data_IF_810401163765
#
_entry.id   IF_810401163765
#
_cell.length_a   1.000
_cell.length_b   1.000
_cell.length_c   1.000
_cell.angle_alpha   90.00
_cell.angle_beta   90.00
_cell.angle_gamma   90.00
#
_symmetry.space_group_name_H-M   'P 1'
#
loop_
_entity.id
_entity.type
_entity.pdbx_description
1 polymer ?
#
# COMPACT_ATOMS: atom_id res chain seq x y z
N UNK A 1 7.67 10.43 -1.93
CA UNK A 1 7.12 11.47 -0.85
C UNK A 1 6.67 11.37 0.66
N UNK A 2 7.29 11.97 1.03
CA UNK A 2 6.48 12.31 2.72
C UNK A 2 5.20 13.06 2.41
N UNK A 3 4.33 12.60 2.56
CA UNK A 3 2.86 12.96 2.50
C UNK A 3 2.85 14.41 3.79
N UNK A 4 3.26 14.21 4.62
CA UNK A 4 3.56 15.40 5.77
C UNK A 4 4.19 16.42 5.51
N UNK A 5 5.20 16.23 4.04
CA UNK A 5 5.96 17.60 3.91
C UNK A 5 6.43 17.60 2.68
N UNK A 6 5.30 18.56 2.34
CA UNK A 6 5.09 18.63 0.78
C UNK A 6 6.41 19.80 0.53
N UNK A 7 7.10 20.12 1.13
CA UNK A 7 8.48 21.24 0.14
C UNK A 7 8.89 21.04 -0.64
N UNK A 8 9.25 19.83 -1.10
CA UNK A 8 10.49 19.22 -2.28
C UNK A 8 8.81 19.00 -3.19
N UNK A 9 8.01 19.29 -3.04
CA UNK A 9 7.03 19.21 -4.18
C UNK A 9 6.37 20.67 -4.52
N UNK A 10 6.14 21.98 -3.70
CA UNK A 10 6.62 23.07 -3.56
C UNK A 10 7.76 23.62 -4.18
N UNK A 11 8.91 22.89 -3.86
CA UNK A 11 10.18 23.82 -4.88
C UNK A 11 9.94 23.66 -6.34
N UNK A 12 9.42 22.78 -6.76
CA UNK A 12 8.60 22.17 -8.19
C UNK A 12 7.69 23.22 -9.00
N UNK A 13 6.88 23.39 -7.82
CA UNK A 13 5.64 24.01 -8.58
C UNK A 13 5.47 25.44 -8.70
N UNK A 14 6.35 25.88 -7.09
CA UNK A 14 6.27 27.85 -7.06
C UNK A 14 7.59 28.10 -7.99
N UNK A 15 7.19 29.22 -8.08
CA UNK A 15 7.55 30.43 -9.36
C UNK A 15 9.08 31.17 -7.95
N UNK A 16 9.83 31.34 -8.40
CA UNK A 16 10.83 32.15 -7.49
C UNK A 16 10.50 33.72 -7.62
N UNK A 17 10.31 34.26 -6.36
CA UNK A 17 10.17 35.96 -6.61
C UNK A 17 11.71 36.48 -7.30
N UNK A 18 13.18 35.91 -6.72
CA UNK A 18 14.21 36.75 -7.21
C UNK A 18 14.92 35.93 -8.57
N UNK A 19 15.41 37.25 -9.48
CA UNK A 19 15.75 36.05 -10.75
C UNK A 19 16.67 35.73 -10.57
N UNK A 20 17.44 35.07 -9.58
CA UNK A 20 18.68 34.34 -9.25
C UNK A 20 18.25 32.87 -9.23
N UNK A 21 17.11 33.01 -8.17
CA UNK A 21 16.58 31.79 -8.20
C UNK A 21 15.72 31.20 -8.81
N UNK A 22 15.03 32.20 -9.85
CA UNK A 22 14.25 31.79 -11.12
C UNK A 22 14.90 31.23 -12.22
N UNK A 23 16.51 31.86 -12.37
CA UNK A 23 17.55 31.35 -13.10
C UNK A 23 17.95 29.69 -12.49
N UNK A 24 18.08 29.68 -11.34
CA UNK A 24 18.34 28.05 -10.96
C UNK A 24 17.19 27.27 -11.05
N UNK A 25 16.19 27.69 -10.63
CA UNK A 25 14.86 26.70 -11.20
C UNK A 25 14.79 26.41 -12.20
N UNK A 26 14.83 27.70 -13.45
CA UNK A 26 14.68 27.83 -14.54
C UNK A 26 15.59 26.49 -15.49
N UNK A 27 16.84 26.39 -14.55
CA UNK A 27 17.45 25.20 -15.24
C UNK A 27 16.91 23.59 -15.17
N UNK A 28 16.55 23.70 -14.10
CA UNK A 28 15.89 22.16 -13.64
C UNK A 28 17.23 20.75 -13.41
N UNK A 29 18.17 21.77 -12.84
CA UNK A 29 19.58 20.69 -12.73
C UNK A 29 18.90 19.78 -11.87
N UNK A 30 18.37 19.70 -10.71
CA UNK A 30 17.76 18.68 -9.35
C UNK A 30 16.62 18.05 -10.04
N UNK A 31 15.84 17.87 -11.24
CA UNK A 31 14.82 17.58 -11.20
C UNK A 31 15.23 16.17 -11.23
N UNK A 32 15.89 15.45 -12.12
CA UNK A 32 16.38 13.92 -12.31
C UNK A 32 16.80 13.51 -11.03
N UNK A 33 17.48 13.89 -10.28
CA UNK A 33 17.59 13.29 -8.56
C UNK A 33 16.34 13.64 -7.92
N UNK A 34 15.39 14.70 -7.66
CA UNK A 34 14.47 14.62 -7.02
C UNK A 34 13.63 13.15 -7.67
N UNK A 35 13.09 13.19 -9.04
CA UNK A 35 12.24 11.97 -9.49
C UNK A 35 13.00 10.84 -8.97
N UNK A 36 14.12 10.50 -8.61
CA UNK A 36 15.09 9.09 -8.39
C UNK A 36 14.48 8.59 -6.52
N UNK A 37 15.06 10.07 -6.20
CA UNK A 37 14.99 10.08 -4.86
C UNK A 37 13.33 9.62 -3.78
N UNK A 38 12.20 10.77 -5.01
CA UNK A 38 10.88 10.66 -4.72
C UNK A 38 10.67 9.05 -5.07
N UNK A 39 11.22 8.47 -5.89
CA UNK A 39 10.89 7.26 -6.06
C UNK A 39 10.88 6.44 -5.12
N UNK A 40 12.24 6.58 -3.83
CA UNK A 40 12.91 5.62 -3.53
C UNK A 40 11.89 6.00 -1.94
N UNK A 41 11.17 6.73 -1.72
CA UNK A 41 10.58 7.17 -0.14
C UNK A 41 9.05 6.35 -0.25
N UNK A 42 8.69 6.34 0.77
CA UNK A 42 7.35 4.92 1.23
C UNK A 42 6.21 5.12 0.01
N UNK A 43 5.84 6.18 -0.42
CA UNK A 43 4.64 6.46 -1.03
C UNK A 43 5.11 7.20 -2.06
N UNK A 44 4.87 6.47 -3.43
CA UNK A 44 5.35 7.28 -5.09
C UNK A 44 4.04 8.15 -5.16
N UNK A 45 4.66 9.43 -6.03
CA UNK A 45 3.67 10.54 -6.73
C UNK A 45 3.18 9.64 -8.09
N UNK A 46 2.17 9.42 -8.42
CA UNK A 46 0.98 8.59 -9.37
C UNK A 46 0.28 9.73 -10.07
N UNK A 47 0.26 10.39 -9.42
CA UNK A 47 -0.73 11.69 -10.31
C UNK A 47 0.02 13.09 -9.41
N UNK A 48 -0.20 14.47 -10.27
CA UNK A 48 -0.17 15.64 -9.93
C UNK A 48 0.02 16.35 -10.59
N UNK A 49 -0.90 17.41 -10.58
CA UNK A 49 -1.33 18.67 -11.57
C UNK A 49 -1.01 20.02 -10.38
N UNK A 50 -0.19 20.86 -10.95
CA UNK A 50 0.31 21.66 -10.27
C UNK A 50 0.82 23.04 -11.11
N UNK A 51 0.58 24.18 -10.58
CA UNK A 51 1.70 24.88 -11.48
C UNK A 51 2.86 24.60 -11.61
N UNK A 52 3.45 24.55 -13.07
CA UNK A 52 4.33 24.42 -13.51
C UNK A 52 5.23 22.62 -13.74
N UNK A 53 4.01 21.74 -12.90
CA UNK A 53 4.51 20.63 -12.74
C UNK A 53 3.22 19.74 -13.08
N UNK A 54 3.48 18.76 -14.06
CA UNK A 54 2.27 17.77 -14.31
C UNK A 54 3.17 16.21 -14.22
N UNK A 55 2.65 15.85 -13.77
CA UNK A 55 2.74 13.83 -13.51
C UNK A 55 1.90 12.82 -13.75
N UNK A 56 1.60 12.34 -14.40
CA UNK A 56 0.74 11.16 -14.51
C UNK A 56 1.48 9.69 -15.00
N UNK A 57 1.07 8.74 -14.19
CA UNK A 57 2.06 7.43 -14.24
C UNK A 57 0.22 6.42 -14.72
N UNK A 58 0.83 5.57 -15.24
CA UNK A 58 0.21 3.90 -15.75
C UNK A 58 0.94 2.90 -15.64
N UNK A 59 0.48 1.59 -15.31
CA UNK A 59 1.04 0.46 -15.42
C UNK A 59 1.35 -0.09 -16.99
N UNK A 60 2.17 -0.52 -17.42
CA UNK A 60 2.84 -1.17 -18.66
C UNK A 60 3.27 -2.84 -18.38
N UNK A 61 2.45 -3.83 -19.12
CA UNK A 61 3.63 -4.75 -19.06
C UNK A 61 4.82 -4.90 -19.06
N UNK A 62 5.79 -5.46 -18.36
CA UNK A 62 7.07 -5.52 -18.21
C UNK A 62 7.63 -5.57 -19.28
N UNK A 63 8.69 -4.83 -19.91
CA UNK A 63 8.95 -5.02 -21.55
C UNK A 63 10.94 -4.69 -21.08
N UNK A 64 11.69 -5.12 -21.86
CA UNK A 64 12.78 -4.63 -21.60
C UNK A 64 13.35 -3.38 -22.86
N UNK A 65 13.99 -2.54 -22.00
CA UNK A 65 13.80 -0.81 -22.74
C UNK A 65 15.12 -1.44 -23.74
N UNK A 66 14.44 -1.55 -24.41
CA UNK A 66 15.26 -1.14 -25.85
C UNK A 66 15.04 0.20 -26.81
N UNK A 67 15.84 0.77 -27.94
CA UNK A 67 15.64 2.13 -28.16
C UNK A 67 14.24 2.37 -28.95
N UNK A 68 14.03 1.07 -29.26
CA UNK A 68 12.05 1.36 -30.53
C UNK A 68 11.43 1.04 -29.23
N UNK A 69 11.31 0.41 -28.16
CA UNK A 69 10.47 0.75 -26.97
C UNK A 69 10.17 2.42 -26.39
N UNK A 70 11.49 2.55 -26.00
CA UNK A 70 12.33 4.13 -25.44
C UNK A 70 11.49 5.09 -26.45
N UNK A 71 11.36 5.21 -27.98
CA UNK A 71 11.21 6.12 -28.75
C UNK A 71 9.31 5.77 -28.78
N UNK A 72 9.19 4.44 -28.71
CA UNK A 72 7.34 4.82 -28.86
C UNK A 72 6.63 5.06 -27.88
N UNK A 73 7.21 5.18 -26.14
CA UNK A 73 6.98 5.69 -25.13
C UNK A 73 7.02 6.90 -25.11
N UNK A 74 8.28 7.91 -25.92
CA UNK A 74 8.07 9.16 -25.91
C UNK A 74 6.73 9.90 -26.84
N UNK A 75 5.86 9.14 -27.62
CA UNK A 75 4.74 9.46 -28.40
C UNK A 75 3.79 9.26 -27.24
N UNK A 76 3.74 9.23 -26.02
CA UNK A 76 2.39 9.33 -24.66
C UNK A 76 2.08 11.12 -25.23
N UNK A 77 0.62 10.87 -25.29
CA UNK A 77 0.32 12.27 -25.63
C UNK A 77 -1.17 12.00 -24.84
N UNK A 78 -1.29 11.18 -23.90
CA UNK A 78 -2.51 11.09 -22.91
C UNK A 78 -2.70 11.74 -21.33
N UNK A 79 -3.86 11.69 -20.91
CA UNK A 79 -4.05 12.40 -19.61
C UNK A 79 -5.28 11.60 -19.14
N UNK A 80 -5.12 11.90 -17.36
CA UNK A 80 -6.33 10.83 -16.64
C UNK A 80 -7.48 10.75 -16.60
N UNK A 81 -8.06 11.63 -17.58
CA UNK A 81 -9.46 12.09 -17.83
C UNK A 81 -9.81 11.45 -18.61
N UNK A 82 -9.12 10.04 -19.76
CA UNK A 82 -9.99 9.68 -20.56
C UNK A 82 -10.31 7.96 -20.09
N UNK A 83 -11.35 7.33 -20.41
CA UNK A 83 -11.90 6.35 -19.43
C UNK A 83 -12.41 5.75 -20.46
N UNK A 84 -12.72 4.50 -20.18
CA UNK A 84 -13.68 3.51 -20.83
C UNK A 84 -14.94 4.34 -21.41
N UNK A 85 -15.08 4.32 -22.89
CA UNK A 85 -16.02 5.18 -23.88
C UNK A 85 -16.74 4.52 -24.66
N UNK A 86 -17.88 4.98 -25.01
CA UNK A 86 -18.32 4.43 -26.45
C UNK A 86 -18.06 5.39 -27.13
N UNK A 87 -17.30 4.31 -28.24
CA UNK A 87 -16.51 5.16 -29.88
C UNK A 87 -17.68 4.05 -30.85
N UNK A 88 -18.15 4.86 -31.88
CA UNK A 88 -18.86 4.56 -33.12
C UNK A 88 -18.85 5.33 -34.33
N UNK A 89 -18.90 4.49 -35.37
CA UNK A 89 -18.42 5.27 -36.83
C UNK A 89 -19.76 5.06 -37.44
N UNK A 90 -19.90 5.31 -38.61
CA UNK A 90 -21.16 5.31 -39.62
C UNK A 90 -22.19 3.82 -39.39
N UNK A 91 -21.32 3.31 -39.23
CA UNK A 91 -22.34 1.53 -39.72
C UNK A 91 -21.67 0.51 -38.61
N UNK A 92 -20.70 0.81 -37.18
CA UNK A 92 -20.67 0.43 -36.03
C UNK A 92 -20.83 1.23 -34.77
N UNK A 93 -20.33 0.47 -33.35
CA UNK A 93 -20.17 1.07 -32.34
C UNK A 93 -19.06 0.11 -31.33
N UNK A 94 -18.44 0.12 -30.81
CA UNK A 94 -17.44 -0.24 -29.92
C UNK A 94 -17.12 0.22 -28.87
N UNK A 95 -16.57 -0.47 -27.51
CA UNK A 95 -16.08 0.02 -26.37
C UNK A 95 -14.73 0.43 -26.39
N UNK A 96 -14.37 1.29 -26.23
CA UNK A 96 -12.72 1.44 -26.23
C UNK A 96 -12.21 1.57 -24.66
N UNK A 97 -11.27 1.08 -24.50
CA UNK A 97 -10.64 0.75 -23.50
C UNK A 97 -9.75 2.33 -23.23
N UNK A 98 -9.29 2.57 -21.70
CA UNK A 98 -8.52 3.86 -21.32
C UNK A 98 -6.98 3.65 -21.98
N UNK A 99 -6.24 4.31 -22.80
CA UNK A 99 -4.78 4.27 -23.13
C UNK A 99 -5.12 4.25 -24.89
N UNK A 100 -6.43 3.96 -25.39
CA UNK A 100 -6.47 3.43 -26.80
C UNK A 100 -5.16 4.59 -28.13
N UNK A 101 -5.59 5.45 -27.48
CA UNK A 101 -5.27 6.76 -27.97
C UNK A 101 -4.10 7.47 -27.31
N UNK A 102 -3.14 6.35 -26.69
CA UNK A 102 -2.04 6.74 -25.97
C UNK A 102 -1.24 7.69 -26.92
N UNK A 103 -0.90 6.94 -27.95
CA UNK A 103 0.22 7.34 -29.25
C UNK A 103 1.16 6.75 -29.24
N UNK A 104 1.23 5.43 -28.30
CA UNK A 104 2.48 4.22 -27.94
C UNK A 104 1.99 3.06 -27.98
N UNK A 105 2.34 2.40 -28.84
CA UNK A 105 1.33 0.86 -28.85
C UNK A 105 1.35 0.00 -27.62
N UNK A 106 2.52 0.57 -26.99
CA UNK A 106 3.21 -0.39 -26.02
C UNK A 106 1.81 0.01 -24.51
N UNK A 107 1.95 2.13 -24.31
CA UNK A 107 0.92 2.15 -23.24
C UNK A 107 -0.50 1.96 -24.05
N UNK A 108 -1.39 1.29 -24.59
CA UNK A 108 -2.21 0.99 -25.54
C UNK A 108 -2.82 -0.43 -24.83
N UNK A 109 -1.57 -1.30 -24.02
CA UNK A 109 -1.37 -2.47 -23.17
C UNK A 109 -1.72 -2.12 -22.33
N UNK A 110 -1.19 -0.91 -21.59
CA UNK A 110 -1.61 -0.38 -20.69
C UNK A 110 -3.07 -0.97 -19.56
N UNK A 111 -2.23 -0.35 -18.13
CA UNK A 111 -3.78 0.06 -17.45
C UNK A 111 -3.64 1.36 -16.95
N UNK A 112 -4.47 2.08 -17.10
CA UNK A 112 -4.72 3.57 -15.93
C UNK A 112 -5.22 3.35 -14.99
N UNK A 113 -4.21 3.74 -13.79
CA UNK A 113 -4.32 3.92 -12.25
C UNK A 113 -5.80 4.20 -12.04
N UNK A 114 -5.87 5.85 -12.19
CA UNK A 114 -6.28 7.09 -12.02
C UNK A 114 -6.69 7.52 -12.82
N UNK A 115 -8.67 7.92 -12.94
CA UNK A 115 -9.30 8.29 -13.88
C UNK A 115 -9.90 9.61 -13.14
N UNK A 116 -9.31 10.52 -13.63
CA UNK A 116 -9.93 11.95 -13.55
C UNK A 116 -11.56 12.42 -14.32
N UNK A 117 -12.40 12.52 -13.44
CA UNK A 117 -13.57 12.68 -13.93
C UNK A 117 -14.18 14.00 -13.41
N UNK A 118 -15.35 14.84 -14.77
CA UNK A 118 -16.05 15.60 -14.14
C UNK A 118 -17.26 15.71 -14.42
N UNK A 119 -18.55 16.25 -13.69
CA UNK A 119 -19.71 15.95 -14.05
C UNK A 119 -19.96 17.04 -14.61
N UNK A 120 -19.92 17.40 -16.12
CA UNK A 120 -20.46 18.29 -16.35
C UNK A 120 -21.77 18.87 -16.43
N UNK A 121 -22.55 20.27 -16.06
CA UNK A 121 -23.05 20.79 -16.06
C UNK A 121 -23.95 20.94 -14.58
N UNK A 122 -23.38 20.33 -13.78
CA UNK A 122 -23.19 20.34 -12.01
C UNK A 122 -22.80 21.51 -11.77
N UNK A 123 -22.85 22.36 -10.35
CA UNK A 123 -22.25 23.37 -9.92
C UNK A 123 -21.11 22.78 -9.24
N UNK A 124 -20.66 23.70 -9.65
CA UNK A 124 -19.00 23.67 -9.44
C UNK A 124 -17.79 23.41 -9.87
N UNK A 125 -18.21 22.36 -11.26
CA UNK A 125 -17.51 21.90 -12.27
C UNK A 125 -16.24 20.92 -11.67
N UNK A 126 -16.49 20.31 -10.52
CA UNK A 126 -14.78 20.08 -10.01
C UNK A 126 -14.53 18.55 -10.65
N UNK A 127 -13.47 18.43 -11.00
CA UNK A 127 -13.02 17.00 -10.87
C UNK A 127 -13.08 16.79 -9.75
N UNK A 128 -12.93 15.42 -9.82
CA UNK A 128 -13.19 13.98 -8.78
C UNK A 128 -12.35 13.04 -9.42
N UNK A 129 -11.13 12.32 -8.62
CA UNK A 129 -10.79 10.88 -9.31
C UNK A 129 -11.24 9.88 -8.78
N UNK A 130 -11.68 8.94 -9.83
CA UNK A 130 -11.26 7.83 -9.20
C UNK A 130 -10.41 6.64 -9.63
N UNK A 131 -10.53 5.29 -8.85
CA UNK A 131 -8.93 4.44 -8.84
C UNK A 131 -9.91 3.16 -9.80
N UNK A 132 -8.65 2.63 -10.45
CA UNK A 132 -9.14 1.30 -11.12
C UNK A 132 -9.80 0.85 -10.25
N UNK A 133 -10.92 0.34 -10.77
CA UNK A 133 -11.99 -0.90 -10.24
C UNK A 133 -11.07 -2.12 -10.02
N UNK A 134 -10.50 -2.64 -11.19
CA UNK A 134 -10.00 -3.97 -11.10
C UNK A 134 -8.79 -4.15 -9.89
N UNK A 135 -7.68 -2.82 -9.67
CA UNK A 135 -6.66 -2.50 -8.52
C UNK A 135 -7.59 -2.16 -7.27
N UNK A 136 -8.77 -1.56 -7.28
CA UNK A 136 -9.23 -1.19 -6.17
C UNK A 136 -9.45 -2.85 -5.10
N UNK A 137 -10.23 -3.86 -5.80
CA UNK A 137 -10.56 -5.20 -5.61
C UNK A 137 -9.56 -6.00 -5.16
N UNK A 138 -8.76 -5.79 -5.87
CA UNK A 138 -7.75 -6.68 -5.56
C UNK A 138 -6.61 -6.55 -4.07
N UNK A 139 -6.82 -5.23 -4.20
CA UNK A 139 -5.77 -4.59 -3.04
C UNK A 139 -6.87 -4.49 -1.93
N UNK A 140 -8.31 -4.86 -1.93
CA UNK A 140 -9.07 -4.71 -1.13
C UNK A 140 -9.14 -3.53 0.06
N UNK A 141 -9.16 -2.30 -1.44
CA UNK A 141 -9.14 -0.71 -0.54
C UNK A 141 -10.08 0.04 -0.89
N UNK A 142 -10.68 0.79 0.30
CA UNK A 142 -12.00 1.23 0.42
C UNK A 142 -11.68 2.79 0.25
N UNK A 143 -12.60 4.00 -1.06
CA UNK A 143 -12.33 5.29 -0.74
C UNK A 143 -12.83 5.66 0.94
N UNK A 144 -12.22 6.11 2.04
CA UNK A 144 -12.62 6.88 2.83
C UNK A 144 -12.81 8.85 2.68
N UNK A 145 -13.97 8.85 2.58
CA UNK A 145 -14.04 10.76 2.41
C UNK A 145 -13.22 11.79 3.24
N UNK A 146 -13.74 11.11 4.45
CA UNK A 146 -12.66 12.17 5.84
C UNK A 146 -11.55 12.07 5.57
N UNK A 147 -10.65 10.95 4.81
CA UNK A 147 -9.16 10.74 4.51
C UNK A 147 -9.00 10.89 3.45
N UNK A 148 -10.07 11.61 2.48
CA UNK A 148 -9.65 11.41 1.13
C UNK A 148 -8.49 10.73 0.18
N UNK A 149 -8.98 9.20 0.89
CA UNK A 149 -7.92 8.38 0.72
C UNK A 149 -8.89 7.18 0.11
N UNK A 150 -8.08 5.95 -0.90
CA UNK A 150 -8.57 4.51 -1.09
C UNK A 150 -7.53 3.92 0.54
N UNK A 151 -7.99 3.62 1.41
CA UNK A 151 -7.48 2.91 2.22
C UNK A 151 -7.87 1.24 3.07
N UNK A 152 -7.14 0.54 3.58
CA UNK A 152 -7.28 -0.56 4.10
C UNK A 152 -6.86 -0.44 5.48
N UNK A 153 -7.12 -1.86 5.95
CA UNK A 153 -6.49 -2.30 7.44
C UNK A 153 -4.88 -3.08 7.24
N UNK A 154 -4.45 -2.44 8.17
CA UNK A 154 -2.93 -3.06 7.86
C UNK A 154 -2.96 -3.96 9.32
N UNK A 155 -2.20 -4.99 9.57
CA UNK A 155 -1.56 -5.85 10.21
C UNK A 155 -1.85 -5.88 11.90
N UNK A 156 -1.98 -4.52 12.33
CA UNK A 156 -2.58 -3.83 13.68
C UNK A 156 -4.26 -2.98 13.49
N UNK A 157 -4.81 -3.34 12.62
CA UNK A 157 -6.30 -3.29 12.33
C UNK A 157 -5.98 -1.45 11.99
N UNK A 158 -5.31 -1.13 12.18
CA UNK A 158 -5.35 0.38 12.30
C UNK A 158 -5.02 0.76 10.74
N UNK A 159 -6.26 2.18 10.62
CA UNK A 159 -6.08 2.62 9.27
C UNK A 159 -5.03 3.04 7.84
N UNK A 160 -4.62 2.07 6.76
CA UNK A 160 -3.70 2.79 6.35
C UNK A 160 -4.16 3.54 5.01
N UNK A 161 -3.50 4.52 4.94
CA UNK A 161 -4.12 5.08 3.35
C UNK A 161 -3.07 4.82 2.63
N UNK A 162 -3.89 4.21 1.53
CA UNK A 162 -3.13 3.53 0.42
C UNK A 162 -2.86 4.20 -0.85
N UNK A 163 -4.09 4.71 -1.30
CA UNK A 163 -4.28 5.94 -2.48
C UNK A 163 -4.57 7.44 -1.19
N UNK A 164 -3.57 8.45 -1.54
CA UNK A 164 -4.06 9.69 -0.82
C UNK A 164 -3.97 10.85 -1.69
N UNK A 165 -5.36 11.42 -2.06
CA UNK A 165 -5.48 13.08 -2.39
C UNK A 165 -5.05 13.73 -1.72
N UNK A 166 -4.55 14.69 -1.74
CA UNK A 166 -3.93 15.77 -1.42
C UNK A 166 -4.42 16.85 -2.34
N UNK A 167 -5.44 17.60 -1.99
CA UNK A 167 -5.60 19.06 -2.27
C UNK A 167 -4.65 20.54 -1.71
N UNK A 168 -4.04 21.37 -2.73
CA UNK A 168 -3.33 22.16 -2.15
C UNK A 168 -4.02 23.18 -2.60
N UNK A 169 -4.65 24.04 -2.06
CA UNK A 169 -5.22 25.20 -2.17
C UNK A 169 -4.99 27.03 -2.10
N UNK A 170 -3.46 26.53 -1.38
CA UNK A 170 -2.87 27.69 -0.78
C UNK A 170 -1.64 27.80 -1.89
N UNK A 171 -1.87 27.94 -3.38
CA UNK A 171 -0.57 28.20 -4.41
C UNK A 171 -0.76 29.58 -4.67
N UNK A 172 0.19 30.43 -5.11
CA UNK A 172 0.18 31.79 -5.61
C UNK A 172 -1.03 32.03 -6.43
N UNK A 173 -2.03 33.04 -6.58
CA UNK A 173 -2.57 33.70 -7.65
C UNK A 173 -3.69 32.95 -7.14
N UNK A 174 -3.93 32.19 -6.42
CA UNK A 174 -5.25 31.56 -6.40
C UNK A 174 -5.31 30.76 -7.35
N UNK A 175 -4.36 29.77 -7.54
CA UNK A 175 -4.43 28.24 -8.55
C UNK A 175 -4.61 27.41 -7.30
N UNK A 176 -4.92 26.56 -7.88
CA UNK A 176 -5.07 25.37 -6.94
C UNK A 176 -4.52 23.72 -7.15
N UNK A 177 -4.07 23.00 -6.67
CA UNK A 177 -3.34 21.70 -7.21
C UNK A 177 -3.86 20.30 -6.53
N UNK A 178 -3.43 19.11 -7.67
CA UNK A 178 -3.94 17.92 -6.96
C UNK A 178 -2.70 17.20 -7.12
N UNK A 179 -2.83 16.41 -5.88
CA UNK A 179 -1.50 15.51 -5.69
C UNK A 179 -1.96 14.01 -5.45
N UNK A 180 -1.94 12.73 -6.15
CA UNK A 180 -1.93 11.55 -5.30
C UNK A 180 -1.27 10.77 -5.42
N UNK A 181 -0.91 10.13 -4.23
CA UNK A 181 0.46 9.59 -3.99
C UNK A 181 -0.24 7.78 -3.76
N UNK A 182 0.79 6.75 -4.29
CA UNK A 182 0.80 5.29 -3.73
C UNK A 182 1.43 4.81 -3.00
N UNK A 183 1.10 4.05 -1.86
CA UNK A 183 1.75 3.46 -0.80
C UNK A 183 2.68 2.42 -1.77
N UNK A 184 3.84 2.51 -1.81
CA UNK A 184 4.53 1.36 -2.73
C UNK A 184 4.12 0.00 -2.63
N UNK A 185 4.49 -0.40 -1.36
CA UNK A 185 4.31 -1.74 -0.61
C UNK A 185 3.00 -2.19 -1.59
N UNK A 186 2.26 -1.48 -1.07
CA UNK A 186 0.76 -2.16 -1.48
C UNK A 186 0.77 -2.24 -2.85
N UNK A 187 1.17 -1.31 -3.64
CA UNK A 187 1.25 -1.17 -5.14
C UNK A 187 1.94 -2.43 -5.71
N UNK A 188 3.12 -2.45 -4.94
CA UNK A 188 4.48 -3.43 -5.44
C UNK A 188 3.53 -4.76 -5.70
N UNK A 189 2.47 -4.88 -4.71
CA UNK A 189 1.69 -6.48 -5.19
C UNK A 189 1.41 -6.40 -5.64
N UNK A 190 0.42 -5.79 -6.58
CA UNK A 190 -0.22 -5.57 -7.48
C UNK A 190 0.47 -6.13 -9.23
N UNK A 191 1.34 -5.20 -9.08
CA UNK A 191 2.55 -5.32 -10.07
C UNK A 191 3.29 -6.36 -10.07
N UNK A 192 3.41 -6.88 -8.76
CA UNK A 192 3.97 -8.52 -8.68
C UNK A 192 2.91 -9.92 -9.47
N UNK A 193 1.86 -9.11 -8.91
CA UNK A 193 1.13 -10.42 -9.41
C UNK A 193 0.87 -10.63 -11.31
N UNK A 194 0.59 -8.95 -11.84
CA UNK A 194 0.06 -8.77 -12.77
C UNK A 194 1.99 -8.74 -13.88
N UNK A 195 2.79 -8.92 -13.40
CA UNK A 195 3.95 -8.64 -14.44
C UNK A 195 4.12 -7.19 -15.00
N UNK A 196 3.83 -6.28 -14.34
CA UNK A 196 3.61 -4.75 -14.47
C UNK A 196 4.75 -3.92 -14.01
N UNK A 197 4.93 -2.53 -14.63
CA UNK A 197 5.81 -1.77 -14.80
C UNK A 197 5.80 -0.46 -14.53
N UNK A 198 5.56 0.31 -13.29
CA UNK A 198 5.03 1.71 -13.08
C UNK A 198 5.66 2.23 -14.21
N UNK A 199 4.76 3.08 -15.18
CA UNK A 199 5.62 4.20 -16.03
C UNK A 199 5.11 5.68 -16.13
N UNK A 200 5.59 6.62 -15.51
CA UNK A 200 5.41 8.20 -15.03
C UNK A 200 5.60 8.78 -15.71
N UNK A 201 4.74 9.82 -16.87
CA UNK A 201 4.95 10.78 -17.41
C UNK A 201 4.91 11.63 -17.07
N UNK A 202 5.84 13.20 -17.03
CA UNK A 202 6.45 14.26 -16.30
C UNK A 202 6.40 15.10 -17.34
N UNK A 203 5.56 16.36 -16.99
CA UNK A 203 6.00 17.64 -17.87
C UNK A 203 6.19 18.39 -16.95
N UNK A 204 7.47 19.13 -17.02
CA UNK A 204 7.80 20.48 -16.13
C UNK A 204 8.14 21.72 -16.90
N UNK A 205 7.07 22.57 -16.61
CA UNK A 205 7.03 23.51 -17.95
C UNK A 205 7.48 25.39 -16.43
N UNK A 206 8.98 25.38 -16.27
CA UNK A 206 9.07 26.81 -15.56
C UNK A 206 8.96 28.37 -16.39
N UNK A 207 8.00 28.96 -15.99
CA UNK A 207 7.85 30.50 -16.75
C UNK A 207 7.55 31.10 -15.72
N UNK A 208 8.19 32.32 -15.77
CA UNK A 208 7.71 33.80 -15.08
C UNK A 208 5.96 33.86 -15.40
N UNK A 209 5.59 33.74 -14.61
CA UNK A 209 4.21 34.36 -14.53
C UNK A 209 3.14 35.72 -14.78
N UNK A 210 3.05 35.95 -15.78
CA UNK A 210 2.75 37.12 -16.38
C UNK A 210 3.32 38.25 -16.81
N UNK A 211 4.77 37.76 -17.31
CA UNK A 211 5.36 38.02 -18.22
C UNK A 211 5.70 37.47 -18.94
N UNK A 212 5.21 35.85 -19.84
CA UNK A 212 5.92 35.23 -20.28
C UNK A 212 4.73 35.52 -22.09
N UNK A 213 5.42 35.78 -23.10
CA UNK A 213 5.10 36.13 -24.27
C UNK A 213 4.50 34.83 -25.45
N UNK A 214 5.31 33.78 -24.26
CA UNK A 214 5.95 32.67 -25.47
C UNK A 214 7.21 31.97 -25.95
N UNK A 215 7.49 30.81 -26.09
CA UNK A 215 8.57 30.03 -26.36
C UNK A 215 9.47 30.81 -27.99
N UNK A 216 10.95 31.08 -27.65
CA UNK A 216 11.29 31.22 -29.22
C UNK A 216 11.37 30.03 -30.27
N UNK A 217 11.64 30.07 -31.61
CA UNK A 217 11.93 29.48 -32.16
C UNK A 217 13.09 28.77 -32.79
N UNK A 218 14.35 29.03 -30.92
CA UNK A 218 14.89 28.47 -31.34
C UNK A 218 15.43 26.76 -30.16
N UNK A 219 14.52 25.82 -31.14
CA UNK A 219 14.51 24.61 -29.83
C UNK A 219 15.76 23.89 -29.77
N UNK A 220 16.71 24.36 -29.57
CA UNK A 220 17.84 23.32 -28.64
C UNK A 220 17.73 22.50 -27.48
N UNK A 221 16.87 21.31 -27.35
CA UNK A 221 16.73 20.72 -26.74
C UNK A 221 18.05 19.36 -26.19
N UNK A 222 18.26 19.40 -25.20
CA UNK A 222 18.58 18.13 -24.66
C UNK A 222 18.19 17.06 -23.97
N UNK A 223 19.12 15.97 -23.83
CA UNK A 223 18.53 14.96 -23.80
C UNK A 223 18.68 14.97 -21.88
N UNK A 224 17.81 14.31 -21.16
CA UNK A 224 18.72 14.41 -19.48
C UNK A 224 19.71 13.30 -19.33
N UNK A 225 20.21 13.64 -18.38
CA UNK A 225 21.57 13.01 -18.34
C UNK A 225 21.84 11.43 -18.15
N UNK A 226 22.49 11.08 -17.27
CA UNK A 226 22.86 9.42 -17.57
C UNK A 226 21.99 8.92 -16.35
N UNK A 227 20.54 9.07 -16.53
CA UNK A 227 19.59 8.18 -15.64
C UNK A 227 19.63 6.94 -16.55
N UNK A 228 19.37 5.99 -16.05
CA UNK A 228 19.10 4.35 -16.48
C UNK A 228 17.47 4.22 -16.60
N UNK A 229 16.66 5.01 -16.06
CA UNK A 229 15.29 4.65 -15.94
C UNK A 229 14.30 6.38 -16.20
N UNK A 230 14.98 7.13 -16.10
CA UNK A 230 14.43 8.73 -16.74
C UNK A 230 15.02 8.56 -18.22
N UNK A 231 13.73 8.93 -19.47
CA UNK A 231 14.24 9.39 -20.40
C UNK A 231 13.56 10.97 -20.85
N UNK A 232 13.74 11.53 -21.97
CA UNK A 232 13.09 12.98 -22.16
C UNK A 232 14.15 13.82 -22.71
N UNK A 233 13.61 15.29 -22.78
CA UNK A 233 13.94 16.31 -22.92
C UNK A 233 13.90 17.26 -23.01
N UNK A 234 14.74 18.42 -22.18
CA UNK A 234 14.65 19.87 -21.44
C UNK A 234 15.12 20.65 -22.44
N UNK A 235 14.59 21.59 -22.83
CA UNK A 235 14.55 23.02 -23.65
C UNK A 235 14.68 24.28 -23.03
N UNK A 236 15.83 24.59 -22.72
CA UNK A 236 15.79 26.14 -21.65
C UNK A 236 16.19 27.19 -22.31
N UNK A 237 14.93 28.13 -22.41
CA UNK A 237 15.44 29.77 -23.17
C UNK A 237 15.92 30.62 -22.00
N UNK A 238 17.32 31.01 -21.89
CA UNK A 238 17.49 31.87 -20.82
C UNK A 238 16.74 33.45 -20.90
N UNK A 239 16.62 33.80 -19.63
CA UNK A 239 15.53 34.88 -19.29
C UNK A 239 14.33 34.49 -19.70
N UNK A 240 14.12 33.93 -20.03
CA UNK A 240 12.25 33.32 -20.51
C UNK A 240 11.60 31.96 -19.16
N UNK A 241 12.34 30.92 -19.37
CA UNK A 241 12.59 30.24 -18.53
C UNK A 241 13.08 28.82 -19.39
N UNK A 242 11.78 27.59 -19.36
CA UNK A 242 12.46 26.12 -19.41
C UNK A 242 11.10 25.45 -19.50
N UNK A 243 11.29 24.21 -19.91
CA UNK A 243 9.93 23.25 -20.35
C UNK A 243 11.07 21.85 -20.59
N UNK A 244 10.48 21.04 -19.58
CA UNK A 244 10.77 19.20 -20.15
C UNK A 244 9.91 18.40 -19.67
N UNK A 245 9.89 17.58 -21.18
CA UNK A 245 8.88 16.37 -21.26
C UNK A 245 9.67 15.32 -20.88
N UNK A 246 9.02 14.35 -19.99
CA UNK A 246 9.82 12.52 -20.32
C UNK A 246 8.78 11.43 -19.89
N UNK A 247 9.50 10.43 -19.68
CA UNK A 247 8.86 9.18 -18.59
C UNK A 247 10.01 8.84 -17.75
N UNK A 248 9.42 8.01 -16.86
CA UNK A 248 10.53 7.85 -15.79
C UNK A 248 9.69 6.09 -15.52
N UNK A 249 10.24 4.96 -16.10
CA UNK A 249 10.45 3.67 -15.64
C UNK A 249 10.84 3.06 -14.15
N UNK A 250 9.70 2.87 -13.41
CA UNK A 250 10.17 2.76 -11.94
C UNK A 250 9.71 1.01 -11.65
N UNK A 251 10.44 -0.14 -11.26
CA UNK A 251 10.65 -1.37 -11.16
C UNK A 251 10.13 -1.31 -10.05
N UNK A 252 9.09 -1.37 -9.37
CA UNK A 252 8.39 -1.85 -7.94
C UNK A 252 8.00 -3.60 -7.86
N UNK A 253 7.94 -4.10 -8.89
CA UNK A 253 7.31 -5.47 -9.14
C UNK A 253 8.05 -6.25 -7.77
N UNK A 254 6.96 -6.72 -6.79
CA UNK A 254 7.25 -8.27 -6.15
C UNK A 254 7.62 -9.11 -6.47
N UNK A 255 8.10 -10.42 -6.13
CA UNK A 255 8.32 -11.51 -6.30
C UNK A 255 7.31 -12.20 -5.93
N UNK A 256 6.23 -13.02 -7.21
CA UNK A 256 5.20 -13.76 -7.05
C UNK A 256 5.29 -15.05 -5.70
N UNK A 257 6.00 -15.24 -5.44
CA UNK A 257 6.43 -15.91 -4.19
C UNK A 257 6.33 -15.58 -2.88
N UNK A 258 6.49 -13.81 -2.90
CA UNK A 258 5.86 -13.11 -1.46
C UNK A 258 4.99 -13.07 -1.41
N UNK A 259 3.59 -13.08 -2.32
CA UNK A 259 2.54 -12.73 -1.94
C UNK A 259 2.16 -13.84 -1.77
N UNK A 260 2.28 -14.76 -2.63
CA UNK A 260 2.05 -16.50 -2.40
C UNK A 260 2.61 -16.47 -0.55
N UNK A 261 3.15 -16.54 0.03
CA UNK A 261 3.17 -16.84 0.90
C UNK A 261 2.52 -15.79 2.01
N UNK A 262 2.22 -14.35 1.63
CA UNK A 262 1.81 -13.82 2.29
C UNK A 262 0.46 -13.95 2.87
N UNK A 263 -0.74 -14.77 1.49
CA UNK A 263 -1.89 -15.31 1.45
C UNK A 263 -2.12 -16.72 1.65
N UNK A 264 -0.86 -17.35 2.06
CA UNK A 264 -0.87 -18.66 3.03
C UNK A 264 -0.39 -18.55 4.10
N UNK A 265 -0.25 -17.17 5.02
CA UNK A 265 0.16 -17.36 6.20
C UNK A 265 1.49 -17.57 6.25
N UNK A 266 2.41 -18.09 5.42
CA UNK A 266 3.54 -17.96 5.40
C UNK A 266 4.71 -16.87 5.74
N UNK A 267 5.59 -17.27 6.47
CA UNK A 267 6.37 -16.04 6.70
C UNK A 267 7.27 -15.35 4.99
N UNK A 268 7.29 -14.09 4.83
CA UNK A 268 8.01 -13.82 3.26
C UNK A 268 9.64 -14.31 3.47
N UNK A 269 9.86 -13.81 5.30
CA UNK A 269 11.09 -14.23 5.43
C UNK A 269 11.11 -15.35 6.74
N UNK A 270 11.47 -16.56 5.97
CA UNK A 270 10.93 -16.90 7.79
C UNK A 270 12.41 -16.90 8.95
N UNK A 271 13.67 -15.94 8.33
CA UNK A 271 14.53 -16.05 9.04
C UNK A 271 14.76 -14.68 10.07
N UNK A 272 13.23 -13.80 10.25
CA UNK A 272 13.17 -12.74 10.51
C UNK A 272 11.91 -12.74 11.53
N UNK A 273 10.86 -13.83 11.14
CA UNK A 273 9.76 -13.92 11.96
C UNK A 273 10.19 -14.25 13.03
N UNK A 274 10.15 -13.43 14.53
CA UNK A 274 9.98 -13.48 15.71
C UNK A 274 9.06 -14.22 16.34
N UNK A 275 8.89 -15.51 17.13
CA UNK A 275 7.98 -16.19 17.95
C UNK A 275 8.39 -16.00 19.63
N UNK A 276 7.55 -15.72 20.32
CA UNK A 276 7.35 -15.73 21.94
C UNK A 276 7.70 -17.12 22.22
N UNK A 277 8.52 -17.28 23.17
CA UNK A 277 8.56 -17.96 23.87
C UNK A 277 7.61 -18.38 25.63
N UNK A 278 6.71 -19.64 25.59
CA UNK A 278 5.87 -19.39 27.08
C UNK A 278 6.16 -20.70 27.70
N UNK A 279 5.99 -20.29 29.07
CA UNK A 279 5.43 -21.89 30.01
C UNK A 279 4.18 -21.81 29.49
N UNK A 280 4.38 -23.59 29.15
CA UNK A 280 3.14 -24.08 28.86
C UNK A 280 3.40 -25.41 29.37
N UNK A 281 2.37 -26.23 29.24
CA UNK A 281 1.80 -27.04 29.86
C UNK A 281 1.82 -28.52 28.68
N UNK A 282 2.97 -28.87 28.49
CA UNK A 282 3.84 -30.61 27.31
C UNK A 282 2.63 -31.35 28.12
N UNK A 283 1.66 -31.63 27.93
CA UNK A 283 1.08 -32.82 28.26
C UNK A 283 1.44 -34.15 27.49
N UNK A 284 2.17 -34.12 26.07
CA UNK A 284 2.43 -35.28 25.38
C UNK A 284 3.91 -35.64 26.35
N UNK A 285 4.61 -34.85 26.73
CA UNK A 285 6.12 -34.89 27.51
C UNK A 285 5.96 -34.73 28.80
N UNK A 286 4.54 -34.92 28.85
CA UNK A 286 4.54 -34.74 30.44
C UNK A 286 5.28 -33.82 31.58
N UNK A 287 5.69 -32.63 30.48
CA UNK A 287 6.39 -31.02 31.71
C UNK A 287 5.76 -30.06 31.15
N UNK A 288 6.13 -29.17 32.32
CA UNK A 288 5.61 -27.86 32.41
C UNK A 288 6.99 -27.34 32.22
N UNK A 289 7.78 -26.62 31.08
CA UNK A 289 8.62 -25.51 30.52
C UNK A 289 8.18 -24.76 29.38
N UNK A 290 9.14 -23.49 29.05
CA UNK A 290 9.26 -22.56 28.61
C UNK A 290 9.25 -23.10 26.79
N UNK A 291 8.15 -22.76 25.83
CA UNK A 291 8.25 -23.61 24.55
C UNK A 291 7.91 -22.49 23.68
N UNK A 292 8.45 -22.43 22.94
CA UNK A 292 8.70 -21.77 21.55
C UNK A 292 7.02 -21.73 20.98
N UNK A 293 6.30 -20.87 20.86
CA UNK A 293 5.23 -20.93 19.59
C UNK A 293 5.52 -21.34 17.63
N UNK A 294 6.69 -21.28 17.95
CA UNK A 294 7.55 -21.16 16.59
C UNK A 294 6.71 -22.43 15.91
N UNK A 295 5.91 -22.66 15.06
CA UNK A 295 5.61 -23.65 13.99
C UNK A 295 6.44 -24.96 14.20
N UNK A 296 8.02 -24.35 14.03
CA UNK A 296 9.00 -25.36 13.44
C UNK A 296 9.07 -26.19 14.56
N UNK A 297 9.03 -25.50 16.15
CA UNK A 297 9.10 -26.19 17.26
C UNK A 297 7.89 -26.88 17.59
N UNK A 298 7.20 -27.07 16.87
CA UNK A 298 5.57 -27.76 17.19
C UNK A 298 6.02 -29.05 16.34
N UNK A 299 4.76 -29.93 16.86
CA UNK A 299 3.97 -30.89 15.76
C UNK A 299 2.61 -30.94 15.73
N UNK A 300 1.90 -31.81 14.90
CA UNK A 300 0.77 -32.34 14.92
C UNK A 300 0.58 -33.63 15.15
N UNK A 301 -0.38 -34.21 15.81
CA UNK A 301 -1.16 -35.36 16.10
C UNK A 301 -1.05 -36.62 15.33
N UNK A 302 -0.57 -36.25 13.68
CA UNK A 302 -0.82 -37.56 12.47
C UNK A 302 0.91 -37.16 12.42
N UNK A 303 1.84 -36.76 13.17
CA UNK A 303 3.37 -36.79 12.43
C UNK A 303 4.00 -37.24 13.71
N UNK A 304 4.96 -38.42 13.88
CA UNK A 304 5.54 -38.70 15.12
C UNK A 304 6.43 -37.93 15.21
N UNK A 305 6.88 -37.33 16.23
CA UNK A 305 8.26 -36.31 16.31
C UNK A 305 8.07 -36.31 18.16
N UNK A 306 9.17 -36.08 18.93
CA UNK A 306 8.99 -35.78 20.15
C UNK A 306 8.70 -34.33 20.48
N UNK A 307 8.57 -33.25 19.52
CA UNK A 307 7.95 -31.88 19.58
C UNK A 307 6.73 -32.17 20.82
N UNK A 308 6.42 -31.13 21.45
CA UNK A 308 5.23 -30.50 21.69
C UNK A 308 4.07 -30.49 21.01
N UNK A 309 2.68 -30.53 21.05
CA UNK A 309 1.82 -30.55 20.31
C UNK A 309 1.83 -29.09 19.99
N UNK A 310 0.72 -29.15 18.33
CA UNK A 310 0.37 -27.26 18.50
C UNK A 310 -0.43 -27.39 19.35
N UNK A 311 -1.47 -27.57 20.14
CA UNK A 311 -2.84 -27.82 20.96
C UNK A 311 -2.13 -27.65 22.12
N UNK A 312 -0.73 -27.49 22.42
CA UNK A 312 0.23 -27.66 23.69
C UNK A 312 -0.54 -26.22 24.59
N UNK A 313 -1.00 -26.43 25.44
CA UNK A 313 -1.53 -24.99 25.74
C UNK A 313 -0.49 -24.04 26.69
N UNK A 314 -0.88 -22.98 27.00
CA UNK A 314 -0.13 -22.21 27.66
C UNK A 314 -0.83 -21.40 28.61
N UNK A 315 -1.10 -20.91 29.99
CA UNK A 315 -1.56 -20.41 30.91
C UNK A 315 -1.29 -18.75 31.39
N UNK A 316 -1.93 -17.70 31.21
CA UNK A 316 -2.09 -16.57 31.32
C UNK A 316 -3.12 -16.03 32.71
N UNK A 317 -2.20 -14.92 32.98
CA UNK A 317 -3.17 -13.78 34.24
C UNK A 317 -4.67 -13.35 33.27
N UNK A 318 -5.92 -13.35 34.21
CA UNK A 318 -7.05 -12.75 33.04
C UNK A 318 -6.86 -11.14 32.74
N UNK A 319 -5.60 -10.67 33.20
CA UNK A 319 -5.73 -9.16 33.01
C UNK A 319 -5.53 -9.00 31.55
N UNK A 320 -4.81 -10.02 30.76
CA UNK A 320 -4.30 -10.38 29.78
C UNK A 320 -5.53 -10.22 28.03
N UNK A 321 -6.70 -10.06 28.94
CA UNK A 321 -7.90 -9.67 27.93
C UNK A 321 -7.73 -8.46 28.58
N UNK A 322 -7.77 -7.54 28.73
CA UNK A 322 -8.17 -6.25 29.64
C UNK A 322 -8.10 -5.28 28.56
N UNK A 323 -7.01 -5.25 27.62
CA UNK A 323 -6.97 -4.61 26.74
C UNK A 323 -7.88 -4.30 25.21
N UNK A 324 -8.19 -5.91 25.47
CA UNK A 324 -9.09 -6.18 24.19
C UNK A 324 -11.12 -5.81 24.82
N UNK A 325 -10.90 -5.50 26.59
CA UNK A 325 -12.44 -5.42 27.04
C UNK A 325 -11.74 -3.18 26.70
N UNK A 326 -11.53 -3.06 27.05
CA UNK A 326 -10.95 -1.61 26.97
C UNK A 326 -11.44 -0.93 25.01
N UNK A 327 -11.12 -1.80 24.69
CA UNK A 327 -10.93 -0.41 22.78
C UNK A 327 -12.06 -1.51 22.51
N UNK A 328 -12.95 -1.54 22.34
CA UNK A 328 -14.03 -2.55 21.80
C UNK A 328 -14.12 -2.04 19.81
N UNK A 329 -14.01 -1.02 19.60
CA UNK A 329 -13.77 -0.23 18.22
C UNK A 329 -13.00 -1.04 17.65
N UNK A 330 -12.05 -1.36 18.20
CA UNK A 330 -10.85 -1.96 17.71
C UNK A 330 -10.79 -3.50 17.72
N UNK A 331 -11.24 -3.96 18.53
CA UNK A 331 -11.24 -5.53 19.11
C UNK A 331 -12.75 -5.79 19.31
N UNK A 332 -12.86 -7.59 19.01
CA UNK A 332 -14.25 -8.44 18.58
C UNK A 332 -13.70 -9.67 19.72
N UNK A 333 -14.11 -9.26 20.93
CA UNK A 333 -13.90 -10.05 21.90
C UNK A 333 -15.38 -11.09 22.15
N UNK A 334 -15.13 -11.90 21.83
CA UNK A 334 -16.52 -12.80 21.35
C UNK A 334 -16.24 -13.90 23.25
N UNK A 335 -16.90 -15.16 23.33
CA UNK A 335 -17.18 -15.87 24.58
C UNK A 335 -15.64 -16.61 24.50
N UNK A 336 -15.03 -17.25 23.32
CA UNK A 336 -14.36 -17.84 23.29
C UNK A 336 -12.86 -17.17 22.27
N UNK A 337 -13.22 -16.05 21.67
CA UNK A 337 -12.04 -15.81 20.99
C UNK A 337 -11.90 -14.55 20.41
N UNK A 338 -10.50 -13.66 20.31
CA UNK A 338 -10.19 -12.03 20.28
C UNK A 338 -10.15 -11.54 18.91
N UNK A 339 -10.42 -11.26 18.09
CA UNK A 339 -10.54 -10.50 17.02
C UNK A 339 -9.88 -9.06 16.92
N UNK A 340 -9.04 -8.79 16.20
CA UNK A 340 -8.35 -7.43 15.79
C UNK A 340 -9.11 -7.03 14.43
N UNK A 341 -10.17 -6.29 14.17
CA UNK A 341 -11.05 -6.02 13.25
C UNK A 341 -11.07 -7.24 11.70
N UNK A 342 -10.32 -6.63 10.94
CA UNK A 342 -10.08 -7.91 9.91
C UNK A 342 -8.71 -8.32 9.17
N UNK A 343 -7.76 -7.89 10.58
CA UNK A 343 -6.52 -7.89 10.23
C UNK A 343 -5.76 -9.28 11.51
N UNK A 344 -6.42 -9.69 12.27
CA UNK A 344 -5.75 -11.23 13.02
C UNK A 344 -7.08 -11.51 13.88
N UNK A 345 -6.72 -12.94 14.31
CA UNK A 345 -7.92 -13.56 15.09
C UNK A 345 -7.20 -14.38 15.95
N UNK A 346 -7.31 -14.62 17.39
CA UNK A 346 -7.15 -15.62 18.06
C UNK A 346 -8.06 -16.86 18.46
N UNK A 347 -7.92 -17.91 17.55
CA UNK A 347 -9.26 -18.79 17.46
C UNK A 347 -9.73 -19.40 18.48
N UNK A 348 -9.40 -19.42 19.77
CA UNK A 348 -9.42 -19.88 21.21
C UNK A 348 -8.87 -19.53 22.13
N UNK A 349 -10.27 -19.28 23.60
CA UNK A 349 -9.37 -18.90 24.78
C UNK A 349 -10.71 -19.37 25.26
N UNK A 350 -9.88 -19.86 26.69
CA UNK A 350 -11.35 -20.43 28.11
C UNK A 350 -10.67 -20.36 29.16
N UNK A 351 -11.16 -20.37 30.34
CA UNK A 351 -11.14 -19.29 31.53
C UNK A 351 -11.00 -21.22 32.57
N UNK A 352 -9.99 -21.49 33.35
CA UNK A 352 -9.64 -22.43 34.23
C UNK A 352 -10.92 -22.13 35.43
N UNK A 353 -10.77 -23.16 36.27
CA UNK A 353 -11.21 -23.17 37.61
C UNK A 353 -10.42 -22.36 38.40
N UNK A 354 -9.45 -22.20 38.29
CA UNK A 354 -8.06 -21.15 38.98
C UNK A 354 -8.70 -19.82 38.03
N UNK A 355 -9.03 -19.39 37.85
CA UNK A 355 -9.11 -17.99 36.79
C UNK A 355 -8.67 -17.70 36.05
N UNK A 356 -7.47 -18.81 35.22
CA UNK A 356 -6.80 -18.37 34.24
C UNK A 356 -7.26 -17.90 33.20
N UNK A 357 -6.92 -17.64 32.21
CA UNK A 357 -6.99 -17.64 30.56
C UNK A 357 -6.05 -18.74 30.01
N UNK A 358 -6.33 -19.66 29.55
CA UNK A 358 -6.12 -20.58 28.43
C UNK A 358 -6.21 -20.79 27.13
N UNK A 359 -4.69 -20.40 26.04
CA UNK A 359 -4.95 -20.83 24.92
C UNK A 359 -3.77 -21.49 24.66
N UNK A 360 -3.90 -22.05 22.96
CA UNK A 360 -2.61 -23.16 22.69
C UNK A 360 -1.80 -22.15 21.58
N UNK A 361 -0.07 -23.28 22.03
CA UNK A 361 0.98 -22.25 21.01
C UNK A 361 0.70 -21.97 19.75
N UNK A 362 -0.40 -22.93 18.86
CA UNK A 362 -0.17 -22.79 17.37
C UNK A 362 -0.93 -21.82 16.94
N UNK A 363 -1.86 -21.07 18.18
CA UNK A 363 -2.54 -19.89 17.89
C UNK A 363 -1.96 -18.65 18.74
N UNK A 364 -1.28 -18.74 19.19
CA UNK A 364 -0.44 -17.55 19.41
C UNK A 364 0.59 -17.22 18.54
N UNK A 365 1.12 -18.17 17.85
CA UNK A 365 2.14 -18.33 16.94
C UNK A 365 1.10 -17.58 15.73
N UNK A 366 0.28 -17.20 15.33
CA UNK A 366 -0.53 -16.39 14.23
C UNK A 366 -0.15 -14.97 14.66
N UNK A 367 -0.67 -14.74 16.02
CA UNK A 367 -1.06 -13.41 16.61
C UNK A 367 0.58 -12.87 15.98
N UNK A 368 0.42 -11.40 15.70
CA UNK A 368 1.38 -10.43 15.60
C UNK A 368 2.49 -10.54 16.31
N UNK A 369 3.82 -10.23 16.60
CA UNK A 369 4.85 -10.52 17.05
C UNK A 369 4.52 -9.94 18.78
N UNK A 370 4.21 -8.16 18.36
CA UNK A 370 3.30 -7.50 19.66
C UNK A 370 2.31 -8.19 20.31
N UNK A 371 1.70 -8.92 19.92
CA UNK A 371 0.51 -9.13 20.48
C UNK A 371 1.11 -10.11 21.27
N UNK A 372 1.72 -11.64 20.70
CA UNK A 372 2.78 -12.22 21.33
C UNK A 372 3.28 -11.59 22.78
N UNK A 373 4.08 -11.00 22.40
CA UNK A 373 4.54 -9.96 23.24
C UNK A 373 3.65 -9.51 24.57
N UNK A 374 2.63 -9.06 24.09
CA UNK A 374 1.45 -8.66 25.22
C UNK A 374 1.15 -9.83 25.93
N UNK A 375 1.02 -10.95 25.16
CA UNK A 375 0.43 -12.35 26.30
C UNK A 375 1.11 -12.83 26.89
N UNK A 376 2.68 -12.64 26.03
CA UNK A 376 4.19 -13.05 26.86
C UNK A 376 3.78 -12.40 28.78
N UNK A 377 3.58 -11.15 28.54
CA UNK A 377 3.53 -10.03 29.96
C UNK A 377 2.64 -10.81 31.01
N UNK A 378 1.78 -11.67 30.65
CA UNK A 378 0.55 -12.33 31.44
C UNK A 378 0.95 -13.80 31.80
N UNK A 379 1.89 -14.58 31.23
CA UNK A 379 2.12 -15.78 31.09
C UNK A 379 2.57 -16.35 32.28
N UNK A 380 1.90 -17.60 32.92
CA UNK A 380 2.03 -18.00 34.58
C UNK A 380 2.18 -19.57 34.34
N UNK A 381 2.42 -20.22 34.93
CA UNK A 381 2.39 -21.75 35.27
C UNK A 381 1.11 -21.88 35.46
N UNK A 382 0.33 -23.54 35.47
CA UNK A 382 -1.41 -23.30 35.19
C UNK A 382 -1.22 -23.83 36.92
N UNK A 383 -2.77 -23.09 37.53
CA UNK A 383 -2.60 -23.51 38.30
C UNK A 383 -3.84 -24.80 38.95
N UNK A 384 -4.40 -24.72 37.86
CA UNK A 384 -5.64 -25.62 37.19
C UNK A 384 -5.22 -26.30 35.94
N UNK A 385 -5.77 -27.28 35.77
CA UNK A 385 -6.26 -27.66 34.37
C UNK A 385 -6.96 -26.78 33.07
N UNK A 386 -6.83 -27.65 32.21
CA UNK A 386 -7.81 -26.53 31.13
C UNK A 386 -9.49 -26.61 31.64
N UNK A 387 -10.34 -25.89 31.52
CA UNK A 387 -11.32 -25.66 31.85
C UNK A 387 -12.39 -26.80 30.95
N UNK A 388 -13.54 -27.54 31.47
CA UNK A 388 -14.15 -28.69 31.13
C UNK A 388 -14.63 -28.69 29.58
N UNK A 389 -15.47 -27.45 29.44
CA UNK A 389 -15.52 -26.93 27.99
C UNK A 389 -14.48 -26.99 27.15
N UNK A 390 -13.33 -26.31 27.13
CA UNK A 390 -12.31 -26.32 26.29
C UNK A 390 -11.80 -28.33 26.34
N UNK A 391 -11.98 -29.09 27.10
CA UNK A 391 -12.02 -30.56 26.99
C UNK A 391 -13.25 -30.83 25.81
N UNK A 392 -13.84 -30.81 26.12
CA UNK A 392 -15.08 -31.17 25.50
C UNK A 392 -15.19 -30.82 23.70
N UNK A 393 -15.23 -29.23 23.96
CA UNK A 393 -15.23 -28.80 22.73
C UNK A 393 -13.74 -28.83 21.70
N UNK A 394 -12.78 -29.05 22.27
CA UNK A 394 -11.42 -28.97 20.92
C UNK A 394 -11.00 -30.24 21.63
N UNK A 395 -11.17 -30.80 21.87
CA UNK A 395 -10.54 -32.37 21.97
C UNK A 395 -11.78 -33.83 21.85
N UNK A 396 -12.60 -33.47 22.21
CA UNK A 396 -14.06 -34.28 22.25
C UNK A 396 -14.93 -33.84 21.07
N UNK A 397 -14.81 -32.83 20.53
CA UNK A 397 -15.42 -32.66 19.71
C UNK A 397 -17.11 -32.67 19.60
N UNK A 398 -17.26 -32.56 21.15
CA UNK A 398 -18.48 -32.28 21.64
C UNK A 398 -19.36 -30.88 21.92
N UNK A 399 -20.61 -30.62 21.62
CA UNK A 399 -21.00 -29.49 22.35
C UNK A 399 -21.11 -29.37 23.54
N UNK A 400 -21.25 -27.78 24.01
CA UNK A 400 -20.61 -27.66 25.91
C UNK A 400 -22.52 -26.92 25.82
N UNK A 401 -23.29 -27.83 26.61
CA UNK A 401 -24.57 -27.39 27.11
C UNK A 401 -24.64 -26.84 27.82
N UNK A 402 -23.91 -26.54 28.86
CA UNK A 402 -23.52 -25.74 30.14
C UNK A 402 -23.90 -23.90 29.65
N UNK A 403 -24.30 -23.29 30.78
CA UNK A 403 -24.68 -21.87 30.54
C UNK A 403 -23.10 -20.96 30.76
N UNK A 404 -22.92 -20.43 29.88
CA UNK A 404 -21.59 -19.55 29.39
C UNK A 404 -22.38 -18.16 30.10
N UNK A 405 -21.50 -17.85 31.13
CA UNK A 405 -22.14 -16.18 32.17
C UNK A 405 -21.48 -15.50 31.24
N UNK A 406 -20.24 -15.49 30.02
CA UNK A 406 -20.23 -14.65 29.39
C UNK A 406 -21.02 -14.09 28.01
N UNK A 407 -21.72 -14.79 27.75
CA UNK A 407 -22.82 -14.59 26.81
C UNK A 407 -24.70 -14.18 27.03
#
# INVERSE_FOLDING_TARGET
MDLFNLKGVYSLALEPENQIDFDYWASQEGLVDYLEDEAKDEYIIIYSSLPHTFIHSVLIPNVEPNDEVLIDLQKWSYDPFSSWGLTCSSDDAWIEPPLSSSGSETLKTGEQIVFGRSFEGINNNQSYYELNQKLAHVLDIHFVPERNAWCKLDDHGDMLDVFKILEIDDLPRNETGTIICAKKEVLSEYLGVENLTLIRMFDFTRYKSGNFSGWDNSRESVGFGNSASIFGSLSITPGVGSYSRGFQLIELSLPKKHIVNRVWGRSVDEETKKYCSYIAHDWKNKVITEISCDPTCLSNYFTKSDLPFEITPAFFKPEVLSKYKSDRAKYKLDSRSVGCRASWHLETFDINSAGQVHTYLIYLSRLPYEEQLHWKQYNEKPKAPLSDRAIKTDFEGQFYEEYDPLL
#
